data_IF_158473911610
#
_entry.id   IF_158473911610
#
_cell.length_a   1.000
_cell.length_b   1.000
_cell.length_c   1.000
_cell.angle_alpha   90.00
_cell.angle_beta   90.00
_cell.angle_gamma   90.00
#
_symmetry.space_group_name_H-M   'P 1'
#
loop_
_entity.id
_entity.type
_entity.pdbx_description
1 polymer ?
#
# COMPACT_ATOMS: atom_id res chain seq x y z
N UNK A 1 43.50 6.00 22.72
CA UNK A 1 42.30 5.76 23.09
C UNK A 1 41.85 5.18 21.15
N UNK A 2 42.11 3.87 21.22
CA UNK A 2 41.92 2.92 20.43
C UNK A 2 40.11 3.00 20.71
N UNK A 3 39.19 3.16 19.30
CA UNK A 3 38.32 2.32 19.43
C UNK A 3 37.82 1.41 19.19
N UNK A 4 36.99 0.40 20.07
CA UNK A 4 36.82 -0.92 20.10
C UNK A 4 36.55 -1.52 18.63
N UNK A 5 37.00 -2.69 18.53
CA UNK A 5 36.47 -3.44 17.41
C UNK A 5 35.18 -3.82 17.08
N UNK A 6 33.93 -2.88 18.15
CA UNK A 6 33.23 -3.37 17.73
C UNK A 6 32.48 -2.14 16.95
N UNK A 7 33.41 -1.24 17.63
CA UNK A 7 32.73 0.13 16.77
C UNK A 7 33.09 0.62 15.81
N UNK A 8 34.42 -0.23 15.27
CA UNK A 8 34.97 -0.32 13.97
C UNK A 8 34.32 -1.26 12.72
N UNK A 9 33.61 -2.23 13.22
CA UNK A 9 32.81 -3.69 12.77
C UNK A 9 31.15 -2.30 12.44
N UNK A 10 30.68 -1.75 13.64
CA UNK A 10 29.54 -1.40 13.19
C UNK A 10 29.61 -0.27 12.16
N UNK A 11 30.61 0.53 11.91
CA UNK A 11 30.75 1.80 11.12
C UNK A 11 31.12 0.83 9.88
N UNK A 12 31.94 -0.04 9.56
CA UNK A 12 31.34 -0.79 8.47
C UNK A 12 30.74 -1.56 7.96
N UNK A 13 30.07 -2.18 8.71
CA UNK A 13 28.46 -2.50 8.42
C UNK A 13 27.30 -1.54 8.00
N UNK A 14 27.63 0.08 8.79
CA UNK A 14 26.58 1.02 7.88
C UNK A 14 27.03 1.21 7.06
N UNK A 15 28.38 1.18 6.58
CA UNK A 15 28.70 1.80 5.21
C UNK A 15 27.85 0.46 4.11
N UNK A 16 28.49 -0.63 4.51
CA UNK A 16 28.13 -1.48 3.70
C UNK A 16 26.67 -1.38 3.28
N UNK A 17 26.13 -1.51 4.17
CA UNK A 17 24.05 -1.38 3.92
C UNK A 17 24.03 0.10 3.40
N UNK A 18 24.88 0.65 3.88
CA UNK A 18 24.41 1.91 2.85
C UNK A 18 25.05 1.89 1.08
N UNK A 19 26.04 1.03 0.77
CA UNK A 19 26.07 1.01 -0.48
C UNK A 19 25.54 0.25 -1.25
N UNK A 20 24.46 -0.10 -0.50
CA UNK A 20 23.38 -1.13 -0.84
C UNK A 20 22.36 -0.89 -0.88
N UNK A 21 21.57 -0.17 -1.21
CA UNK A 21 20.80 1.21 -1.15
C UNK A 21 20.20 0.67 -2.59
N UNK A 22 18.79 0.13 -2.60
CA UNK A 22 18.47 -0.10 -4.03
C UNK A 22 16.98 1.51 -3.55
N UNK A 23 17.30 2.31 -5.43
CA UNK A 23 15.66 3.16 -5.46
C UNK A 23 15.46 2.39 -6.50
N UNK A 24 13.96 2.64 -5.65
CA UNK A 24 12.74 2.83 -6.71
C UNK A 24 11.78 4.29 -6.76
N UNK A 25 12.40 4.30 -8.26
CA UNK A 25 11.55 5.57 -8.75
C UNK A 25 10.04 5.40 -9.02
N UNK A 26 9.55 6.28 -8.38
CA UNK A 26 7.84 6.18 -9.04
C UNK A 26 7.92 7.01 -10.72
N UNK A 27 7.29 6.58 -11.41
CA UNK A 27 7.03 6.97 -12.90
C UNK A 27 6.31 8.70 -12.53
N UNK A 28 6.37 9.20 -13.42
CA UNK A 28 5.56 10.68 -13.49
C UNK A 28 3.99 10.19 -13.85
N UNK A 29 3.92 9.24 -14.39
CA UNK A 29 2.40 8.74 -14.20
C UNK A 29 2.05 7.36 -13.43
N UNK A 30 1.85 7.36 -12.47
CA UNK A 30 1.34 6.46 -11.45
C UNK A 30 0.02 6.37 -11.20
N UNK A 31 -0.58 5.98 -12.33
CA UNK A 31 -2.26 5.58 -12.23
C UNK A 31 -2.58 3.91 -13.04
N UNK A 32 -3.12 3.76 -12.56
CA UNK A 32 -4.46 2.58 -13.54
C UNK A 32 -5.02 3.35 -14.84
N UNK A 33 -5.20 4.52 -14.71
CA UNK A 33 -5.68 5.28 -16.20
C UNK A 33 -5.23 5.97 -16.49
N UNK A 34 -5.21 6.04 -17.51
CA UNK A 34 -5.10 7.07 -18.71
C UNK A 34 -5.66 7.59 -20.20
N UNK A 35 -6.25 8.42 -19.97
CA UNK A 35 -7.15 8.74 -21.23
C UNK A 35 -8.47 7.76 -21.61
N UNK A 36 -8.85 6.96 -20.52
CA UNK A 36 -9.87 6.34 -20.71
C UNK A 36 -9.59 4.73 -20.64
N UNK A 37 -8.65 4.27 -21.03
CA UNK A 37 -7.69 2.89 -20.84
C UNK A 37 -6.74 2.60 -19.80
N UNK A 38 -7.07 1.90 -19.26
CA UNK A 38 -6.74 1.12 -17.85
C UNK A 38 -5.42 0.29 -18.21
N UNK A 39 -4.03 0.83 -17.39
CA UNK A 39 -2.90 0.39 -17.50
C UNK A 39 -2.32 -0.39 -16.34
N UNK A 40 -2.39 -1.27 -16.10
CA UNK A 40 -1.76 -2.13 -14.93
C UNK A 40 -0.42 -2.44 -15.04
N UNK A 41 0.26 -3.25 -16.10
CA UNK A 41 1.44 -3.34 -16.35
C UNK A 41 2.77 -2.25 -15.83
N UNK A 42 2.07 -1.27 -16.35
CA UNK A 42 2.96 0.06 -15.74
C UNK A 42 3.02 0.37 -14.17
N UNK A 43 2.18 0.15 -13.65
CA UNK A 43 2.04 0.06 -12.13
C UNK A 43 3.07 -0.99 -11.43
N UNK A 44 2.74 -2.31 -11.88
CA UNK A 44 2.74 -3.39 -11.20
C UNK A 44 4.15 -3.54 -11.91
N UNK A 45 4.84 -3.20 -12.50
CA UNK A 45 6.29 -3.40 -13.10
C UNK A 45 6.86 -2.25 -11.86
N UNK A 46 6.56 -1.75 -11.15
CA UNK A 46 7.43 -1.04 -10.40
C UNK A 46 7.83 -1.88 -9.09
N UNK A 47 6.91 -2.66 -9.16
CA UNK A 47 6.92 -3.41 -7.64
C UNK A 47 7.92 -4.40 -7.98
N UNK A 48 8.86 -4.20 -7.95
CA UNK A 48 10.28 -5.62 -7.74
C UNK A 48 9.49 -6.56 -6.45
N UNK A 49 9.31 -7.68 -6.75
CA UNK A 49 8.86 -8.48 -5.72
C UNK A 49 10.23 -9.65 -5.64
N UNK A 50 11.35 -9.43 -5.59
CA UNK A 50 12.57 -10.23 -5.62
C UNK A 50 13.27 -9.63 -4.49
N UNK A 51 13.18 -8.01 -4.21
CA UNK A 51 14.02 -7.53 -3.19
C UNK A 51 14.56 -7.97 -1.88
N UNK A 52 15.12 -8.26 -1.24
CA UNK A 52 15.60 -8.41 0.00
C UNK A 52 16.59 -8.01 0.49
N UNK A 53 16.83 -7.77 2.27
CA UNK A 53 17.62 -7.71 2.95
C UNK A 53 18.42 -6.51 2.51
N UNK A 54 17.93 -5.49 1.81
CA UNK A 54 18.58 -4.56 1.95
C UNK A 54 18.13 -2.84 2.06
N UNK A 55 18.53 -1.33 2.36
CA UNK A 55 17.82 -0.76 2.40
C UNK A 55 17.05 -0.04 0.89
N UNK A 56 15.53 0.28 1.14
CA UNK A 56 14.86 0.65 -0.08
C UNK A 56 14.59 2.23 0.12
N UNK A 57 14.72 2.85 -0.85
CA UNK A 57 14.40 4.75 -0.79
C UNK A 57 13.00 4.11 -2.21
N UNK A 58 11.78 4.64 -1.49
CA UNK A 58 10.70 4.88 -2.55
C UNK A 58 10.39 6.44 -3.09
N UNK A 59 11.14 7.30 -4.27
CA UNK A 59 11.51 8.46 -4.54
C UNK A 59 9.87 8.90 -5.18
N UNK A 60 9.47 9.82 -4.84
CA UNK A 60 8.40 10.39 -5.09
C UNK A 60 8.20 11.50 -5.71
N UNK A 61 9.43 12.44 -6.00
CA UNK A 61 9.89 13.60 -6.29
C UNK A 61 9.60 13.86 -7.66
N UNK A 62 9.55 12.85 -8.72
CA UNK A 62 9.45 12.92 -10.01
C UNK A 62 7.52 12.38 -10.60
N UNK A 63 7.12 12.34 -9.72
CA UNK A 63 5.60 11.79 -9.93
C UNK A 63 4.55 12.75 -10.21
N UNK A 64 4.29 13.52 -11.24
CA UNK A 64 3.42 14.17 -11.32
C UNK A 64 1.61 14.16 -11.36
N UNK A 65 1.60 12.67 -11.10
CA UNK A 65 0.39 12.44 -11.89
C UNK A 65 0.00 10.80 -10.92
N UNK A 66 -0.65 10.68 -9.98
CA UNK A 66 -0.95 9.77 -9.02
C UNK A 66 -2.14 9.07 -9.01
N UNK A 67 -2.87 8.49 -8.99
CA UNK A 67 -4.51 7.66 -8.42
C UNK A 67 -4.27 6.66 -7.23
N UNK A 68 -5.63 7.01 -6.07
CA UNK A 68 -5.36 6.01 -4.82
C UNK A 68 -5.12 4.99 -4.66
N UNK A 69 -5.80 4.15 -6.23
CA UNK A 69 -5.53 3.21 -6.03
C UNK A 69 -4.25 2.16 -6.38
N UNK A 70 -3.33 2.48 -7.40
CA UNK A 70 -2.13 2.69 -7.62
C UNK A 70 -1.29 2.75 -6.28
N UNK A 71 -1.62 3.91 -5.52
CA UNK A 71 -0.41 4.05 -4.95
C UNK A 71 -0.97 3.00 -3.60
N UNK A 72 -2.11 3.07 -3.30
CA UNK A 72 -2.33 1.51 -2.41
C UNK A 72 -1.47 0.25 -2.83
N UNK A 73 -1.28 -0.04 -3.26
CA UNK A 73 -0.15 -0.95 -3.94
C UNK A 73 1.49 -0.58 -3.97
N UNK A 74 1.80 0.33 -3.38
CA UNK A 74 3.09 1.05 -2.78
C UNK A 74 2.79 0.43 -1.25
N UNK A 75 1.56 0.75 -0.30
CA UNK A 75 1.26 0.34 0.72
C UNK A 75 1.70 -1.06 0.83
N UNK A 76 1.07 -2.14 0.51
CA UNK A 76 1.04 -3.65 0.42
C UNK A 76 2.39 -3.95 -0.18
N UNK A 77 3.46 -3.22 -1.44
CA UNK A 77 5.05 -3.55 -1.78
C UNK A 77 5.88 -3.10 -0.34
N UNK A 78 6.13 -2.49 0.40
CA UNK A 78 6.14 -1.99 1.51
C UNK A 78 5.91 -2.46 2.79
N UNK A 79 5.34 -2.81 2.98
CA UNK A 79 4.99 -4.25 4.05
C UNK A 79 5.66 -5.41 3.26
N UNK A 80 5.74 -6.18 2.19
CA UNK A 80 5.93 -7.17 1.43
C UNK A 80 7.69 -6.87 1.76
N UNK A 81 8.24 -5.78 1.54
CA UNK A 81 9.73 -4.98 1.76
C UNK A 81 9.84 -5.38 2.63
N UNK A 82 9.43 -5.25 3.94
CA UNK A 82 9.47 -5.73 5.45
C UNK A 82 9.54 -6.90 5.64
N UNK A 83 8.68 -7.93 5.34
CA UNK A 83 8.61 -9.37 5.58
C UNK A 83 9.94 -9.36 4.93
N UNK A 84 10.50 -9.02 3.76
CA UNK A 84 11.90 -9.88 3.72
C UNK A 84 12.96 -8.92 4.31
N UNK A 85 12.64 -8.12 5.37
CA UNK A 85 14.06 -7.96 5.85
C UNK A 85 14.73 -6.35 5.52
N UNK A 86 13.37 -6.09 4.29
CA UNK A 86 14.13 -4.47 4.17
C UNK A 86 14.53 -3.19 5.02
N UNK A 87 14.98 -2.27 5.40
CA UNK A 87 14.32 -0.96 5.46
C UNK A 87 13.57 0.14 4.59
N UNK A 88 12.85 1.09 4.77
CA UNK A 88 12.20 1.88 3.61
C UNK A 88 12.27 2.94 4.59
N UNK A 89 12.95 4.24 3.33
CA UNK A 89 12.44 5.36 3.71
C UNK A 89 11.67 5.69 2.38
N UNK A 90 11.17 7.49 1.96
CA UNK A 90 10.26 7.80 1.03
C UNK A 90 11.05 9.35 1.06
N UNK A 91 11.34 9.19 -0.21
CA UNK A 91 11.76 10.43 -0.59
C UNK A 91 10.31 11.53 -1.33
N UNK A 92 10.10 12.51 -0.50
CA UNK A 92 8.48 13.04 -1.31
C UNK A 92 9.10 14.22 -1.49
N UNK A 93 8.34 15.33 -2.37
CA UNK A 93 7.99 16.33 -2.48
C UNK A 93 7.69 17.10 -1.31
N UNK A 94 8.02 18.18 -0.44
CA UNK A 94 7.33 18.83 0.32
C UNK A 94 6.62 20.27 -0.04
N UNK A 95 6.76 19.89 -1.01
CA UNK A 95 6.24 22.01 -1.46
C UNK A 95 4.87 21.57 -2.45
N UNK A 96 4.43 20.46 -1.98
CA UNK A 96 3.12 20.06 -2.71
C UNK A 96 2.75 20.21 -4.10
N UNK A 97 4.07 20.37 -4.71
CA UNK A 97 3.87 20.36 -6.33
C UNK A 97 3.66 19.22 -6.86
N UNK A 98 4.08 17.90 -6.81
CA UNK A 98 3.88 16.47 -6.82
C UNK A 98 2.57 15.54 -6.78
N UNK A 99 2.04 15.50 -7.72
CA UNK A 99 0.75 14.86 -6.95
C UNK A 99 0.98 13.33 -6.58
N UNK A 100 2.25 12.86 -7.03
CA UNK A 100 2.19 11.44 -6.20
C UNK A 100 2.49 11.68 -4.73
N UNK A 101 3.61 12.67 -4.16
CA UNK A 101 4.24 13.13 -2.70
C UNK A 101 2.41 13.21 -2.23
N UNK A 102 1.45 14.10 -2.45
CA UNK A 102 0.44 14.54 -2.26
C UNK A 102 -0.79 13.29 -1.52
N UNK A 103 -1.05 12.47 -2.97
CA UNK A 103 -1.72 11.51 -2.36
C UNK A 103 -1.26 10.68 -1.62
N UNK A 104 -0.39 10.18 -1.64
CA UNK A 104 0.73 9.42 -0.71
C UNK A 104 0.08 9.99 0.57
N UNK A 105 0.24 11.34 1.16
CA UNK A 105 0.05 11.98 2.29
C UNK A 105 -1.76 11.97 2.48
N UNK A 106 -2.13 12.01 1.67
CA UNK A 106 -4.05 12.53 1.65
C UNK A 106 -4.14 10.56 1.97
N UNK A 107 -3.60 9.83 1.85
CA UNK A 107 -4.07 8.39 2.32
C UNK A 107 -3.40 8.08 3.71
N UNK A 108 -2.65 8.95 4.26
CA UNK A 108 -2.23 8.68 5.47
C UNK A 108 -1.19 7.50 5.42
N UNK A 109 -0.92 7.32 4.49
CA UNK A 109 0.43 6.16 4.37
C UNK A 109 1.45 6.44 4.86
N UNK A 110 1.86 7.64 5.36
CA UNK A 110 2.77 7.51 6.41
C UNK A 110 2.48 6.56 7.69
N UNK A 111 1.70 6.63 8.27
CA UNK A 111 0.95 5.31 9.11
C UNK A 111 1.35 4.29 8.80
N UNK A 112 1.37 3.89 7.43
CA UNK A 112 1.63 2.54 7.31
C UNK A 112 2.35 1.01 8.34
N UNK A 113 3.45 1.59 8.84
CA UNK A 113 3.66 0.61 10.14
C UNK A 113 2.89 0.59 11.49
N UNK A 114 2.41 1.55 11.44
CA UNK A 114 1.54 2.16 12.79
C UNK A 114 0.77 1.21 12.69
N UNK A 115 -0.10 1.30 11.35
CA UNK A 115 -1.56 0.56 11.32
C UNK A 115 -1.12 -0.54 11.56
N UNK A 116 0.36 -1.24 11.28
CA UNK A 116 0.33 -2.83 11.23
C UNK A 116 0.65 -3.06 13.00
N UNK A 117 1.31 -2.61 13.44
CA UNK A 117 1.41 -2.98 14.71
C UNK A 117 0.40 -2.65 15.83
N UNK A 118 -0.49 -1.32 15.67
CA UNK A 118 -1.55 -1.21 16.16
C UNK A 118 -2.97 -1.60 15.95
N UNK A 119 -3.54 -2.64 16.27
CA UNK A 119 -4.88 -3.01 15.93
C UNK A 119 -5.94 -1.68 16.15
N UNK A 120 -5.67 -1.00 17.00
CA UNK A 120 -6.77 0.26 17.62
C UNK A 120 -6.42 1.40 16.64
N UNK A 121 -5.10 1.33 15.56
CA UNK A 121 -5.33 2.25 14.41
C UNK A 121 -5.12 2.16 13.14
N UNK A 122 -5.73 2.57 12.47
CA UNK A 122 -6.40 2.67 11.17
C UNK A 122 -5.75 3.80 10.34
N UNK A 123 -5.82 4.08 8.76
CA UNK A 123 -4.91 5.00 8.17
C UNK A 123 -5.95 6.50 8.75
N UNK A 124 -4.79 7.88 8.73
CA UNK A 124 -5.26 8.80 8.98
C UNK A 124 -5.86 9.53 7.50
N UNK A 125 -6.62 9.08 6.36
CA UNK A 125 -6.93 9.71 5.17
C UNK A 125 -7.89 10.63 5.15
N UNK A 126 -8.01 11.25 3.77
CA UNK A 126 -9.39 11.89 4.08
C UNK A 126 -10.43 10.86 3.18
N UNK A 127 -11.62 11.77 3.95
CA UNK A 127 -12.70 10.90 3.94
C UNK A 127 -13.38 10.78 2.89
N UNK A 128 -13.18 11.22 1.97
CA UNK A 128 -13.76 11.07 0.66
C UNK A 128 -12.86 10.07 -0.32
N UNK A 129 -11.84 9.74 0.05
CA UNK A 129 -10.85 8.94 -0.38
C UNK A 129 -10.42 7.79 0.57
N UNK A 130 -11.02 7.01 1.24
CA UNK A 130 -10.26 6.61 2.38
C UNK A 130 -9.46 5.16 2.03
N UNK A 131 -8.65 4.78 2.81
CA UNK A 131 -7.48 4.18 3.01
C UNK A 131 -8.10 2.76 4.66
N UNK A 132 -8.15 1.84 3.82
CA UNK A 132 -8.04 0.51 5.37
C UNK A 132 -6.97 -0.40 5.43
N UNK A 133 -6.56 -0.50 6.38
CA UNK A 133 -5.89 -1.71 6.85
C UNK A 133 -7.05 -2.72 7.45
N UNK A 134 -7.20 -3.71 6.83
CA UNK A 134 -8.29 -4.85 6.99
C UNK A 134 -7.35 -5.86 7.70
N UNK A 135 -7.35 -5.90 8.79
CA UNK A 135 -6.57 -7.16 10.36
C UNK A 135 -7.27 -8.08 10.77
N UNK A 136 -8.71 -7.79 10.82
CA UNK A 136 -9.59 -8.52 11.51
C UNK A 136 -10.62 -7.81 11.10
N UNK A 137 -11.96 -8.56 11.93
CA UNK A 137 -13.25 -8.46 11.25
C UNK A 137 -13.95 -7.14 12.31
N UNK A 138 -13.05 -6.27 13.44
CA UNK A 138 -13.51 -4.89 13.25
C UNK A 138 -13.29 -4.03 12.20
N UNK A 139 -11.80 -4.15 11.73
CA UNK A 139 -11.63 -3.34 10.76
C UNK A 139 -12.22 -3.61 9.51
N UNK A 140 -12.89 -4.74 8.83
CA UNK A 140 -14.19 -5.29 8.18
C UNK A 140 -15.43 -4.37 8.37
N UNK A 141 -16.17 -4.43 9.74
CA UNK A 141 -17.26 -3.64 9.57
C UNK A 141 -17.07 -1.76 9.97
N UNK A 142 -15.95 -1.77 9.94
CA UNK A 142 -15.72 -0.30 9.75
C UNK A 142 -15.32 0.31 8.70
N UNK A 143 -15.19 -0.54 7.89
CA UNK A 143 -14.86 0.02 6.61
C UNK A 143 -15.99 -0.51 5.61
N UNK A 144 -17.26 -1.57 5.69
CA UNK A 144 -18.21 -1.54 5.45
C UNK A 144 -18.65 -0.56 6.05
N UNK A 145 -19.35 0.30 6.96
CA UNK A 145 -20.25 1.04 7.84
C UNK A 145 -19.62 2.29 6.75
N UNK A 146 -18.24 2.90 6.54
CA UNK A 146 -17.71 4.21 5.92
C UNK A 146 -18.34 3.66 4.49
N UNK A 147 -18.31 2.34 3.92
CA UNK A 147 -18.29 2.36 2.61
C UNK A 147 -20.16 2.75 2.52
N UNK A 148 -20.88 2.37 3.17
CA UNK A 148 -22.01 2.56 3.45
C UNK A 148 -22.65 3.41 3.53
N UNK A 149 -22.21 4.86 4.81
CA UNK A 149 -21.98 5.86 4.48
C UNK A 149 -21.63 6.44 3.35
N UNK A 150 -20.88 6.52 2.79
CA UNK A 150 -20.11 7.21 1.46
C UNK A 150 -20.82 6.61 0.00
N UNK A 151 -21.74 5.77 -0.07
CA UNK A 151 -22.60 5.32 -1.03
C UNK A 151 -23.70 5.71 -0.41
N UNK A 152 -24.38 5.95 0.62
CA UNK A 152 -26.25 7.05 0.91
C UNK A 152 -26.06 7.90 -0.28
N UNK A 153 -25.23 8.46 -0.39
CA UNK A 153 -25.72 9.54 -1.04
C UNK A 153 -25.85 9.37 -2.80
N UNK A 154 -25.26 8.08 -3.21
CA UNK A 154 -25.81 8.31 -4.47
C UNK A 154 -26.68 6.70 -5.10
N UNK A 155 -27.66 6.77 -4.26
CA UNK A 155 -29.01 5.97 -4.66
C UNK A 155 -28.46 4.87 -3.78
N UNK A 156 -29.92 3.72 -3.57
CA UNK A 156 -30.37 3.03 -2.55
C UNK A 156 -30.06 1.40 -3.13
N UNK A 157 -30.17 1.63 -4.59
CA UNK A 157 -29.84 0.39 -5.19
C UNK A 157 -28.20 -0.12 -5.38
N UNK A 158 -27.38 1.07 -5.88
CA UNK A 158 -25.81 0.97 -5.78
C UNK A 158 -25.15 0.46 -4.66
N UNK A 159 -25.77 0.57 -3.24
CA UNK A 159 -25.38 0.73 -1.88
C UNK A 159 -25.88 -0.89 -1.27
N UNK A 160 -26.43 -1.29 -1.57
CA UNK A 160 -26.60 -2.79 -1.34
C UNK A 160 -25.88 -3.90 -2.36
N UNK A 161 -25.71 -3.54 -3.74
CA UNK A 161 -24.86 -4.45 -4.80
C UNK A 161 -23.20 -3.86 -4.10
N UNK A 162 -22.99 -2.84 -4.24
CA UNK A 162 -21.63 -2.63 -3.82
C UNK A 162 -21.66 -3.03 -2.46
N UNK A 163 -22.16 -2.90 -1.26
CA UNK A 163 -22.02 -3.52 0.13
C UNK A 163 -21.35 -5.12 0.21
N UNK A 164 -22.04 -5.90 -0.69
CA UNK A 164 -22.13 -6.90 -1.03
C UNK A 164 -21.33 -7.41 -1.42
N UNK A 165 -20.71 -7.50 -2.30
CA UNK A 165 -19.31 -7.01 -3.55
C UNK A 165 -18.08 -7.08 -2.36
N UNK A 166 -18.35 -6.15 -1.57
CA UNK A 166 -16.92 -5.73 -0.41
C UNK A 166 -17.20 -6.87 0.45
N UNK A 167 -18.02 -7.27 0.88
CA UNK A 167 -18.05 -7.99 2.05
C UNK A 167 -17.98 -8.78 1.57
N UNK A 168 -18.11 -9.64 0.45
CA UNK A 168 -17.21 -11.06 -0.28
C UNK A 168 -15.85 -10.92 -0.62
N UNK A 169 -15.35 -9.68 -1.25
CA UNK A 169 -14.11 -9.45 -0.99
C UNK A 169 -13.38 -9.57 0.23
N UNK A 170 -13.47 -8.54 1.14
CA UNK A 170 -12.99 -8.72 2.46
C UNK A 170 -12.88 -9.94 3.25
N UNK A 171 -14.27 -10.59 3.38
CA UNK A 171 -14.51 -11.73 3.87
C UNK A 171 -13.15 -12.77 2.77
N UNK A 172 -12.93 -12.95 1.93
CA UNK A 172 -11.94 -13.66 1.24
C UNK A 172 -10.35 -13.26 1.59
N UNK A 173 -10.13 -11.82 1.26
CA UNK A 173 -9.19 -11.17 1.86
C UNK A 173 -8.34 -11.79 3.83
N UNK A 174 -9.84 -11.82 4.59
CA UNK A 174 -9.69 -12.13 6.14
C UNK A 174 -9.08 -13.55 5.88
N UNK A 175 -9.59 -14.33 5.33
CA UNK A 175 -9.69 -15.89 5.60
C UNK A 175 -8.52 -16.40 4.48
N UNK A 176 -7.98 -16.54 3.41
CA UNK A 176 -7.00 -16.35 2.55
C UNK A 176 -6.36 -15.53 2.25
N UNK A 177 -6.02 -14.60 2.58
CA UNK A 177 -5.18 -13.67 2.33
C UNK A 177 -4.22 -13.37 3.54
N UNK A 178 -4.46 -14.34 4.57
CA UNK A 178 -3.32 -14.06 6.05
C UNK A 178 -1.83 -14.43 5.65
N UNK A 179 -0.98 -13.33 5.83
CA UNK A 179 0.51 -13.30 5.80
C UNK A 179 0.60 -12.33 7.08
N UNK A 180 2.23 -13.11 7.97
CA UNK A 180 2.82 -12.35 9.01
C UNK A 180 4.15 -11.30 8.69
N UNK A 181 4.19 -10.60 9.86
CA UNK A 181 5.68 -9.89 9.34
C UNK A 181 6.22 -10.21 10.59
N UNK A 182 7.64 -10.31 10.96
CA UNK A 182 8.13 -10.27 12.37
C UNK A 182 8.91 -8.35 12.52
N UNK A 183 8.06 -7.93 13.15
CA UNK A 183 9.00 -6.41 13.99
C UNK A 183 9.25 -6.54 15.44
N UNK A 184 10.41 -6.41 15.82
CA UNK A 184 10.55 -6.30 17.13
C UNK A 184 10.90 -7.64 18.14
N UNK A 185 10.87 -8.61 17.15
CA UNK A 185 11.15 -10.24 17.79
C UNK A 185 9.26 -10.49 18.14
N UNK A 186 7.87 -9.56 17.70
CA UNK A 186 6.54 -10.16 17.88
C UNK A 186 6.10 -10.59 16.12
N UNK A 187 5.19 -10.78 15.76
CA UNK A 187 4.32 -11.81 14.85
C UNK A 187 3.43 -10.52 14.86
N UNK A 188 3.30 -10.21 13.70
CA UNK A 188 1.77 -9.33 13.20
C UNK A 188 1.30 -10.12 12.25
N UNK A 189 -0.32 -9.68 12.01
CA UNK A 189 -1.43 -10.31 10.74
C UNK A 189 -0.56 -9.17 9.86
N UNK A 190 -0.03 -9.22 8.53
CA UNK A 190 -0.13 -8.38 7.37
C UNK A 190 -1.15 -7.66 6.87
N UNK A 191 -1.99 -6.79 7.03
CA UNK A 191 -3.31 -6.07 6.77
C UNK A 191 -3.41 -6.64 5.11
N UNK A 192 -4.40 -6.71 4.83
CA UNK A 192 -4.73 -6.42 3.46
C UNK A 192 -5.19 -4.97 3.04
N UNK A 193 -5.28 -4.07 1.76
CA UNK A 193 -5.77 -2.61 1.89
C UNK A 193 -7.05 -2.85 1.47
N UNK A 194 -8.04 -2.06 1.31
CA UNK A 194 -9.08 -1.77 1.00
C UNK A 194 -9.13 0.05 1.05
N UNK A 195 -9.09 0.11 -0.75
CA UNK A 195 -9.41 1.40 -0.84
C UNK A 195 -10.13 2.07 -1.80
N UNK A 196 -11.31 3.21 -1.87
CA UNK A 196 -11.92 3.78 -2.53
C UNK A 196 -12.08 5.08 -2.69
N UNK A 197 -12.77 5.26 -4.00
CA UNK A 197 -12.75 7.09 -4.70
C UNK A 197 -14.46 6.87 -5.26
N UNK A 198 -14.67 8.31 -5.22
CA UNK A 198 -15.46 8.45 -5.76
C UNK A 198 -15.21 9.42 -6.99
N UNK A 199 -14.96 9.29 -8.39
CA UNK A 199 -14.59 10.07 -9.66
C UNK A 199 -16.28 10.75 -9.68
N UNK A 200 -16.32 12.08 -9.29
CA UNK A 200 -17.24 13.23 -9.27
C UNK A 200 -17.31 13.54 -11.01
N UNK A 201 -16.32 13.76 -11.47
CA UNK A 201 -16.27 13.98 -12.95
C UNK A 201 -17.01 13.04 -14.02
N UNK A 202 -16.62 11.86 -13.59
CA UNK A 202 -17.37 10.65 -14.54
C UNK A 202 -18.48 9.77 -13.84
N UNK A 203 -18.99 10.12 -12.65
CA UNK A 203 -19.76 9.95 -11.97
C UNK A 203 -20.03 7.91 -11.74
N UNK A 204 -18.50 8.38 -11.44
CA UNK A 204 -17.73 6.26 -11.21
C UNK A 204 -17.37 6.03 -9.84
N UNK A 205 -17.09 4.97 -8.94
CA UNK A 205 -16.55 4.57 -7.74
C UNK A 205 -15.55 3.37 -8.33
N UNK A 206 -14.25 3.56 -8.06
CA UNK A 206 -13.58 3.01 -7.75
C UNK A 206 -13.26 2.36 -6.58
N UNK A 207 -12.99 1.33 -6.30
CA UNK A 207 -12.32 0.51 -5.38
C UNK A 207 -11.39 -0.51 -5.68
N UNK A 208 -10.06 -0.90 -4.84
CA UNK A 208 -8.85 -1.99 -5.06
C UNK A 208 -9.00 -2.55 -3.40
N UNK A 209 -9.45 -3.99 -3.74
CA UNK A 209 -9.38 -4.58 -2.22
C UNK A 209 -7.75 -5.73 -2.70
N UNK A 210 -7.03 -5.81 -2.36
CA UNK A 210 -5.69 -6.41 -2.04
C UNK A 210 -4.98 -7.04 -0.80
N UNK A 211 -4.36 -7.93 -1.26
CA UNK A 211 -3.51 -8.50 0.13
C UNK A 211 -2.16 -9.16 -0.54
N UNK A 212 -1.36 -9.27 -0.02
CA UNK A 212 0.44 -9.89 0.12
C UNK A 212 0.00 -11.54 0.35
N UNK A 213 -1.20 -11.89 -0.18
CA UNK A 213 -0.82 -13.24 0.34
C UNK A 213 -0.43 -14.42 -0.67
N UNK A 214 -0.49 -15.82 -0.49
CA UNK A 214 0.23 -17.03 -0.88
C UNK A 214 -0.04 -16.86 -2.29
N UNK A 215 0.56 -15.96 -3.37
CA UNK A 215 0.46 -15.97 -4.64
C UNK A 215 0.96 -15.09 -5.54
N UNK A 216 2.22 -14.11 -5.18
CA UNK A 216 2.68 -13.21 -6.55
C UNK A 216 3.84 -14.98 -6.87
N UNK A 217 3.27 -15.72 -7.57
CA UNK A 217 3.45 -16.51 -8.22
C UNK A 217 3.06 -16.63 -10.23
N UNK A 218 4.03 -16.10 -10.64
CA UNK A 218 3.38 -15.83 -11.85
C UNK A 218 1.82 -15.70 -12.48
N UNK A 219 2.06 -15.21 -13.83
CA UNK A 219 0.27 -14.99 -14.34
C UNK A 219 0.53 -16.62 -15.00
N UNK A 220 -0.58 -17.24 -14.52
CA UNK A 220 -0.93 -18.68 -14.46
C UNK A 220 -1.24 -18.33 -16.50
N UNK A 221 -0.49 -18.90 -17.07
CA UNK A 221 -0.65 -19.34 -18.32
C UNK A 221 -1.68 -20.32 -18.54
N UNK A 222 -3.25 -20.06 -18.35
CA UNK A 222 -4.26 -20.84 -18.69
C UNK A 222 -3.55 -21.38 -20.09
N UNK A 223 -3.08 -22.81 -20.32
CA UNK A 223 -2.86 -23.74 -21.80
C UNK A 223 -4.42 -24.16 -21.58
N UNK A 224 -5.34 -23.70 -22.89
CA UNK A 224 -6.20 -24.72 -23.48
C UNK A 224 -5.22 -25.09 -24.96
#
# INVERSE_FOLDING_TARGET
MSASIKDQLYGVRKKVKHASKRLIKIPSEFTFNRGGVKYFDQVLSVLDWTIKDVQVEIDFTECDSANYQAVSLLVLYCWKLKQRGCSISFKLDHNGEQNGSRVWHMMGAHGLFAVTTDAKVNFKSNEHKPLFAIRNFDDFKSALATADEFTSSFGVEYQKTLRYVLSELLYNLLEHGKSDFTWKGRRFPTPGVLQFTWYEKVNELHFIVADIGIGVNRPRKYSH
#
